data_IF_070030862488
#
_entry.id   IF_070030862488
#
_cell.length_a   1.000
_cell.length_b   1.000
_cell.length_c   1.000
_cell.angle_alpha   90.00
_cell.angle_beta   90.00
_cell.angle_gamma   90.00
#
_symmetry.space_group_name_H-M   'P 1'
#
loop_
_entity.id
_entity.type
_entity.pdbx_description
1 polymer ?
#
# COMPACT_ATOMS: atom_id res chain seq x y z
N UNK A 1 -21.20 12.39 12.20
CA UNK A 1 -20.43 11.54 11.43
C UNK A 1 -18.99 11.23 11.27
N UNK A 2 -18.87 10.00 11.19
CA UNK A 2 -17.84 9.26 11.52
C UNK A 2 -16.47 9.55 10.30
N UNK A 3 -15.30 10.35 10.57
CA UNK A 3 -14.09 10.64 9.55
C UNK A 3 -13.45 9.46 9.88
N UNK A 4 -14.07 8.20 10.64
CA UNK A 4 -13.03 7.24 10.37
C UNK A 4 -13.23 5.93 9.67
N UNK A 5 -14.54 5.93 8.71
CA UNK A 5 -14.67 5.24 7.57
C UNK A 5 -13.32 5.24 6.98
N UNK A 6 -13.06 3.78 6.40
CA UNK A 6 -11.78 3.56 5.77
C UNK A 6 -12.20 3.93 3.88
N UNK A 7 -11.35 4.85 3.57
CA UNK A 7 -11.58 5.25 2.26
C UNK A 7 -10.25 3.90 1.60
N UNK A 8 -11.17 3.16 0.16
CA UNK A 8 -10.63 2.20 -0.16
C UNK A 8 -10.14 2.09 -1.66
N UNK A 9 -9.38 1.91 -2.46
CA UNK A 9 -9.05 1.81 -3.91
C UNK A 9 -8.16 0.40 -4.00
N UNK A 10 -8.43 0.09 -5.30
CA UNK A 10 -8.24 -0.92 -5.79
C UNK A 10 -6.71 -0.49 -6.95
N UNK A 11 -5.76 -1.11 -6.65
CA UNK A 11 -4.67 -0.99 -8.01
C UNK A 11 -4.11 -2.15 -8.36
N UNK A 12 -3.76 -2.35 -9.64
CA UNK A 12 -3.00 -3.37 -10.12
C UNK A 12 -1.38 -2.78 -9.99
N UNK A 13 -0.62 -3.98 -8.97
CA UNK A 13 1.01 -4.00 -8.46
C UNK A 13 2.18 -4.04 -10.19
N UNK A 14 2.47 -2.68 -10.54
CA UNK A 14 2.98 -2.68 -11.59
C UNK A 14 4.78 -2.76 -11.77
N UNK A 15 5.19 -3.22 -9.88
CA UNK A 15 6.43 -3.35 -10.21
C UNK A 15 7.01 -4.90 -10.45
N UNK A 16 7.77 -4.81 -11.56
CA UNK A 16 8.27 -6.05 -12.40
C UNK A 16 8.96 -6.98 -11.45
N UNK A 17 9.45 -6.46 -10.71
CA UNK A 17 9.39 -7.85 -9.44
C UNK A 17 8.29 -8.11 -8.32
N UNK A 18 7.60 -7.87 -8.73
CA UNK A 18 6.31 -7.53 -7.50
C UNK A 18 6.36 -6.76 -6.07
N UNK A 19 5.92 -6.95 -5.08
CA UNK A 19 6.13 -6.20 -4.23
C UNK A 19 7.54 -6.73 -2.86
N UNK A 20 8.75 -6.22 -3.40
CA UNK A 20 9.87 -7.07 -3.30
C UNK A 20 10.08 -5.77 -2.26
N UNK A 21 11.29 -5.94 -1.60
CA UNK A 21 12.33 -5.29 -0.82
C UNK A 21 12.41 -3.55 -1.45
N UNK A 22 12.95 -3.38 -2.65
CA UNK A 22 13.25 -1.92 -2.85
C UNK A 22 11.36 -1.20 -3.18
N UNK A 23 10.26 -1.47 -3.74
CA UNK A 23 9.07 -0.58 -3.44
C UNK A 23 8.89 -0.83 -2.01
N UNK A 24 8.86 -2.21 -1.18
CA UNK A 24 8.58 -1.99 0.01
C UNK A 24 9.36 -0.68 0.73
N UNK A 25 10.84 -0.57 0.55
CA UNK A 25 11.01 0.26 2.01
C UNK A 25 10.84 1.45 1.21
N UNK A 26 10.93 1.84 0.03
CA UNK A 26 10.04 3.22 -0.32
C UNK A 26 8.75 3.08 0.03
N UNK A 27 7.78 2.71 -0.19
CA UNK A 27 6.31 2.72 0.72
C UNK A 27 6.67 3.29 2.17
N UNK A 28 7.09 2.53 3.06
CA UNK A 28 7.25 2.66 4.48
C UNK A 28 7.98 4.17 4.88
N UNK A 29 9.06 4.41 4.05
CA UNK A 29 9.57 5.80 4.08
C UNK A 29 8.17 6.59 3.94
N UNK A 30 7.70 6.60 2.34
CA UNK A 30 6.59 7.65 2.44
C UNK A 30 5.44 7.61 2.90
N UNK A 31 5.01 6.61 3.56
CA UNK A 31 3.88 6.43 4.61
C UNK A 31 4.06 6.75 5.83
N UNK A 32 4.91 6.38 6.51
CA UNK A 32 5.40 6.81 8.27
C UNK A 32 5.27 7.99 8.71
N UNK A 33 5.39 9.17 7.59
CA UNK A 33 5.24 10.64 8.13
C UNK A 33 3.20 10.99 8.25
N UNK A 34 2.96 10.17 7.48
CA UNK A 34 1.53 10.68 7.10
C UNK A 34 1.11 10.15 8.14
N UNK A 35 -0.32 10.90 8.68
CA UNK A 35 -1.07 10.62 9.65
C UNK A 35 -2.38 9.78 9.14
N UNK A 36 -1.80 8.61 8.79
CA UNK A 36 -2.90 7.38 8.45
C UNK A 36 -2.40 6.16 8.65
N UNK A 37 -3.28 5.19 8.72
CA UNK A 37 -3.13 3.73 8.57
C UNK A 37 -3.82 2.78 7.33
N UNK A 38 -2.79 2.69 6.36
CA UNK A 38 -2.85 1.88 5.30
C UNK A 38 -2.69 0.71 5.52
N UNK A 39 -3.61 0.02 5.41
CA UNK A 39 -3.89 -1.64 5.03
C UNK A 39 -4.06 -2.17 3.52
N UNK A 40 -3.11 -2.80 2.81
CA UNK A 40 -2.99 -3.47 1.76
C UNK A 40 -3.46 -4.90 1.61
N UNK A 41 -4.47 -5.22 1.11
CA UNK A 41 -5.08 -7.00 1.32
C UNK A 41 -4.35 -7.66 0.13
N UNK A 42 -4.41 -8.80 -0.60
CA UNK A 42 -4.19 -9.85 -1.39
C UNK A 42 -4.15 -10.93 -1.69
N UNK A 43 -4.95 -11.56 -2.14
CA UNK A 43 -5.52 -13.06 -2.13
C UNK A 43 -5.74 -13.28 -0.61
N UNK A 44 -6.67 -12.28 0.15
CA UNK A 44 -7.33 -13.08 1.72
C UNK A 44 -5.93 -12.72 2.66
N UNK A 45 -5.00 -12.26 2.20
CA UNK A 45 -4.23 -11.46 3.27
C UNK A 45 -3.89 -9.93 3.23
N UNK A 46 -3.54 -9.74 4.61
CA UNK A 46 -3.41 -8.07 4.53
C UNK A 46 -2.43 -7.47 5.11
N UNK A 47 -1.60 -6.39 5.08
CA UNK A 47 -0.34 -5.91 5.73
C UNK A 47 -0.19 -4.61 6.03
N UNK A 48 0.11 -4.26 6.60
CA UNK A 48 0.03 -2.68 7.41
C UNK A 48 1.72 -1.99 5.59
N UNK A 49 0.87 -0.91 5.55
CA UNK A 49 1.75 -0.20 4.52
C UNK A 49 3.30 0.36 5.59
N UNK A 50 3.09 0.10 6.49
CA UNK A 50 4.40 0.87 8.04
C UNK A 50 5.01 -0.35 8.08
N UNK A 51 4.87 -1.76 7.44
CA UNK A 51 5.48 -2.90 7.89
C UNK A 51 6.00 -3.73 7.32
N UNK A 52 7.43 -3.37 6.88
CA UNK A 52 7.90 -3.94 6.22
C UNK A 52 7.93 -5.53 5.74
N UNK A 53 8.09 -6.15 7.11
CA UNK A 53 7.68 -7.81 6.99
C UNK A 53 6.87 -8.03 6.91
N UNK A 54 5.50 -7.21 7.21
CA UNK A 54 4.12 -7.81 6.79
C UNK A 54 4.04 -7.81 5.25
N UNK A 55 4.72 -6.51 4.56
CA UNK A 55 4.39 -6.27 3.37
C UNK A 55 5.32 -7.59 2.60
N UNK A 56 6.53 -7.99 3.10
CA UNK A 56 7.17 -8.98 2.26
C UNK A 56 6.06 -10.29 2.65
N UNK A 57 5.40 -10.68 3.71
CA UNK A 57 4.73 -11.62 3.93
C UNK A 57 3.81 -11.76 2.74
N UNK A 58 2.93 -10.73 2.01
CA UNK A 58 1.96 -10.79 1.54
C UNK A 58 2.47 -11.46 0.47
N UNK A 59 3.58 -11.50 0.04
CA UNK A 59 4.00 -12.48 -1.40
C UNK A 59 3.22 -11.70 -2.41
N UNK A 60 3.10 -10.64 -2.73
CA UNK A 60 2.29 -9.95 -4.02
C UNK A 60 3.10 -10.04 -5.01
N UNK A 61 2.84 -11.04 -6.55
CA UNK A 61 3.07 -10.80 -7.51
C UNK A 61 3.26 -9.61 -8.43
N UNK A 62 4.44 -9.51 -9.65
CA UNK A 62 3.53 -8.22 -10.75
C UNK A 62 2.25 -8.84 -11.08
N UNK A 63 1.47 -7.71 -11.43
CA UNK A 63 0.32 -8.12 -11.90
C UNK A 63 -1.04 -8.13 -10.94
N UNK A 64 -0.33 -8.21 -9.41
CA UNK A 64 -1.68 -8.96 -8.49
C UNK A 64 -2.34 -7.59 -8.40
N UNK A 65 -3.82 -7.66 -7.81
CA UNK A 65 -4.89 -6.59 -7.66
C UNK A 65 -4.72 -6.50 -5.90
N UNK A 66 -4.43 -5.40 -5.54
CA UNK A 66 -4.41 -5.27 -4.11
C UNK A 66 -5.45 -4.39 -4.33
N UNK A 67 -6.56 -4.24 -2.63
CA UNK A 67 -7.10 -3.46 -2.01
C UNK A 67 -6.41 -2.87 -1.27
N UNK A 68 -6.22 -1.49 -0.88
CA UNK A 68 -6.12 -0.14 -0.15
C UNK A 68 -7.00 0.17 0.85
N UNK A 69 -6.73 0.04 1.64
CA UNK A 69 -7.78 0.72 3.02
C UNK A 69 -6.97 1.95 3.78
N UNK A 70 -7.50 3.06 3.90
CA UNK A 70 -6.69 3.87 4.45
C UNK A 70 -7.48 4.53 5.41
N UNK A 71 -7.34 4.90 6.65
CA UNK A 71 -7.93 5.70 7.45
C UNK A 71 -7.09 6.51 8.28
N UNK A 72 -7.95 8.04 9.02
CA UNK A 72 -7.05 8.76 9.21
C UNK A 72 -7.08 10.78 8.39
N UNK A 73 -6.24 11.49 8.75
CA UNK A 73 -6.05 12.53 8.42
C UNK A 73 -5.85 12.88 7.19
N UNK A 74 -4.90 11.97 6.68
CA UNK A 74 -3.85 12.00 5.99
C UNK A 74 -4.40 11.11 4.57
N UNK A 75 -5.54 10.07 4.82
CA UNK A 75 -5.78 9.29 4.10
C UNK A 75 -5.80 9.28 2.78
N UNK A 76 -6.45 10.38 2.49
CA UNK A 76 -6.09 10.12 0.53
C UNK A 76 -4.78 10.56 -0.20
N UNK A 77 -3.94 11.17 0.70
CA UNK A 77 -2.42 11.64 0.79
C UNK A 77 -2.10 10.33 0.66
N UNK A 78 -2.23 9.26 1.54
CA UNK A 78 -1.14 7.97 1.86
C UNK A 78 -1.69 7.02 0.48
N UNK A 79 -3.04 7.28 0.35
CA UNK A 79 -3.13 6.26 -0.73
C UNK A 79 -2.67 6.82 -2.32
N UNK A 80 -2.54 7.69 -2.41
CA UNK A 80 -2.17 8.70 -3.83
C UNK A 80 -0.48 8.31 -3.85
N UNK A 81 0.06 8.40 -2.41
CA UNK A 81 1.49 8.14 -2.09
C UNK A 81 1.85 6.12 -2.34
N UNK A 82 0.79 5.70 -2.45
CA UNK A 82 1.22 3.97 -2.19
C UNK A 82 0.55 3.77 -3.58
N UNK A 83 -0.21 4.24 -4.55
CA UNK A 83 -0.53 4.39 -5.92
C UNK A 83 0.62 4.18 -6.97
N UNK A 84 0.69 5.70 -6.57
CA UNK A 84 2.10 6.18 -7.24
C UNK A 84 3.39 4.89 -6.93
N UNK A 85 3.30 4.73 -6.03
CA UNK A 85 4.94 3.99 -5.60
C UNK A 85 4.40 2.60 -6.66
N UNK A 86 3.55 2.32 -6.48
CA UNK A 86 2.99 0.74 -6.87
C UNK A 86 2.39 0.06 -7.84
N UNK A 87 1.19 1.11 -8.22
CA UNK A 87 0.50 1.07 -9.11
C UNK A 87 1.32 1.69 -10.68
N UNK A 88 2.53 2.36 -10.65
CA UNK A 88 3.47 3.10 -11.61
C UNK A 88 4.55 2.21 -12.00
N UNK A 89 5.04 2.34 -13.15
CA UNK A 89 5.96 1.30 -13.70
C UNK A 89 7.41 1.71 -12.91
N UNK A 90 8.39 1.36 -12.55
CA UNK A 90 9.51 1.50 -11.54
C UNK A 90 10.70 0.71 -11.84
N UNK A 91 11.84 1.07 -11.92
CA UNK A 91 12.90 0.28 -11.59
C UNK A 91 13.56 -0.06 -9.92
#
# INVERSE_FOLDING_TARGET
MSTDEPIRRQITLACPNGLHLSPITTLVKEVSPLNANVKISFDGKSASAESALELMLLGAPHGAKLTLEATGGDAVAALDAVTGILATISD
#
